data_IF_785620785136
#
_entry.id   IF_785620785136
#
_cell.length_a   1.000
_cell.length_b   1.000
_cell.length_c   1.000
_cell.angle_alpha   90.00
_cell.angle_beta   90.00
_cell.angle_gamma   90.00
#
_symmetry.space_group_name_H-M   'P 1'
#
loop_
_entity.id
_entity.type
_entity.pdbx_description
1 polymer ?
#
# COMPACT_ATOMS: atom_id res chain seq x y z
N UNK A 1 -4.33 -5.08 30.95
CA UNK A 1 -4.87 -4.99 29.69
C UNK A 1 -6.16 -5.38 29.38
N UNK A 2 -7.44 -4.60 29.84
CA UNK A 2 -8.88 -4.48 29.75
C UNK A 2 -9.11 -4.83 28.56
N UNK A 3 -9.50 -6.43 28.13
CA UNK A 3 -10.47 -6.47 26.98
C UNK A 3 -11.70 -5.60 26.87
N UNK A 4 -11.74 -4.99 25.73
CA UNK A 4 -12.90 -3.92 25.41
C UNK A 4 -13.98 -4.96 25.11
N UNK A 5 -14.97 -4.69 25.22
CA UNK A 5 -16.57 -5.33 25.27
C UNK A 5 -16.75 -4.92 23.64
N UNK A 6 -16.54 -5.74 23.02
CA UNK A 6 -17.17 -5.42 21.41
C UNK A 6 -18.57 -5.20 21.73
N UNK A 7 -19.57 -4.62 21.20
CA UNK A 7 -20.79 -4.33 21.28
C UNK A 7 -21.48 -4.83 19.88
N UNK A 8 -21.59 -6.31 19.96
CA UNK A 8 -21.38 -7.21 19.27
C UNK A 8 -22.75 -7.63 18.64
N UNK A 9 -23.53 -6.89 18.87
CA UNK A 9 -24.89 -7.18 17.83
C UNK A 9 -25.55 -6.41 16.65
N UNK A 10 -24.99 -5.40 16.27
CA UNK A 10 -25.27 -4.61 15.34
C UNK A 10 -24.79 -5.43 13.21
N UNK A 11 -23.96 -6.28 13.94
CA UNK A 11 -22.96 -6.25 12.23
C UNK A 11 -23.23 -7.84 12.08
N UNK A 12 -24.37 -8.42 11.26
CA UNK A 12 -24.20 -9.31 11.30
C UNK A 12 -24.40 -9.43 9.15
N UNK A 13 -23.56 -9.48 8.53
CA UNK A 13 -23.47 -9.75 7.07
C UNK A 13 -23.42 -9.41 5.60
N UNK A 14 -25.07 -8.17 5.58
CA UNK A 14 -25.43 -8.19 4.64
C UNK A 14 -25.43 -6.40 4.56
N UNK A 15 -25.32 -5.66 5.73
CA UNK A 15 -25.59 -4.13 5.93
C UNK A 15 -23.84 -3.55 4.69
N UNK A 16 -22.99 -3.66 5.38
CA UNK A 16 -22.29 -2.82 5.28
C UNK A 16 -21.34 -3.24 3.67
N UNK A 17 -21.75 -4.21 2.82
CA UNK A 17 -20.68 -4.22 1.40
C UNK A 17 -21.41 -3.26 0.57
N UNK A 18 -23.03 -3.07 0.83
CA UNK A 18 -23.92 -2.01 0.11
C UNK A 18 -23.66 -0.60 0.67
N UNK A 19 -22.98 -0.43 2.28
CA UNK A 19 -22.74 1.01 2.60
C UNK A 19 -21.53 1.65 1.78
N UNK A 20 -20.26 0.36 1.73
CA UNK A 20 -19.37 1.27 0.81
C UNK A 20 -19.19 1.00 -0.50
N UNK A 21 -20.20 0.56 -1.48
CA UNK A 21 -20.09 0.93 -2.88
C UNK A 21 -20.05 1.81 -3.29
N UNK A 22 -20.62 2.87 -2.79
CA UNK A 22 -20.37 4.47 -3.65
C UNK A 22 -18.77 4.46 -3.75
N UNK A 23 -18.53 4.70 -2.02
CA UNK A 23 -16.95 4.48 -1.55
C UNK A 23 -16.15 4.17 -2.48
N UNK A 24 -16.47 2.56 -2.63
CA UNK A 24 -15.49 1.64 -4.01
C UNK A 24 -15.47 2.44 -5.44
N UNK A 25 -16.86 2.91 -5.85
CA UNK A 25 -16.93 3.61 -6.96
C UNK A 25 -16.19 4.99 -6.82
N UNK A 26 -16.13 5.45 -6.06
CA UNK A 26 -15.19 7.20 -5.70
C UNK A 26 -13.79 6.98 -6.06
N UNK A 27 -13.53 6.05 -4.81
CA UNK A 27 -11.92 5.51 -4.93
C UNK A 27 -11.66 5.19 -6.68
N UNK A 28 -12.46 4.01 -7.68
CA UNK A 28 -12.18 3.87 -8.27
C UNK A 28 -11.74 5.13 -9.81
N UNK A 29 -13.10 6.03 -9.17
CA UNK A 29 -12.93 7.52 -10.50
C UNK A 29 -11.66 8.61 -9.81
N UNK A 30 -11.42 7.65 -9.02
CA UNK A 30 -9.85 8.96 -8.55
C UNK A 30 -8.87 8.35 -8.64
N UNK A 31 -8.76 7.08 -8.75
CA UNK A 31 -7.22 5.92 -8.62
C UNK A 31 -6.51 6.30 -9.87
N UNK A 32 -6.42 6.99 -11.24
CA UNK A 32 -5.19 7.79 -11.88
C UNK A 32 -4.52 8.54 -11.13
N UNK A 33 -5.38 9.61 -10.38
CA UNK A 33 -4.89 10.52 -9.74
C UNK A 33 -3.93 9.78 -8.63
N UNK A 34 -5.06 9.11 -7.31
CA UNK A 34 -3.63 8.69 -6.02
C UNK A 34 -2.89 7.83 -6.62
N UNK A 35 -2.67 6.88 -7.88
CA UNK A 35 -1.73 6.41 -8.97
C UNK A 35 -0.38 7.25 -8.55
N UNK A 36 -0.38 8.13 -9.79
CA UNK A 36 0.01 9.46 -9.83
C UNK A 36 0.79 9.97 -7.98
N UNK A 37 0.00 10.93 -7.31
CA UNK A 37 0.09 10.73 -6.17
C UNK A 37 1.09 10.11 -5.09
N UNK A 38 0.56 8.72 -5.17
CA UNK A 38 1.50 7.82 -4.33
C UNK A 38 2.84 7.54 -5.10
N UNK A 39 2.59 6.92 -6.09
CA UNK A 39 3.58 7.10 -6.92
C UNK A 39 5.23 7.84 -6.63
N UNK A 40 4.32 9.38 -6.86
CA UNK A 40 5.34 10.75 -5.80
C UNK A 40 5.48 10.53 -5.14
N UNK A 41 4.91 10.14 -3.86
CA UNK A 41 5.88 9.81 -2.82
C UNK A 41 6.72 9.13 -2.10
N UNK A 42 6.31 8.00 -3.25
CA UNK A 42 6.85 6.61 -3.00
C UNK A 42 8.58 7.40 -3.59
N UNK A 43 8.32 7.57 -4.61
CA UNK A 43 9.85 8.87 -5.82
C UNK A 43 10.48 9.41 -4.47
N UNK A 44 9.82 10.27 -3.77
CA UNK A 44 10.11 10.78 -2.70
C UNK A 44 10.70 10.76 -1.25
N UNK A 45 10.42 9.41 -1.11
CA UNK A 45 11.05 8.85 0.04
C UNK A 45 12.10 7.48 -0.14
N UNK A 46 12.09 6.97 -1.42
CA UNK A 46 12.73 6.07 -1.52
C UNK A 46 14.36 6.68 -2.05
N UNK A 47 14.13 8.03 -2.70
CA UNK A 47 15.33 8.82 -3.10
C UNK A 47 16.15 8.96 -2.36
N UNK A 48 16.53 9.87 -1.10
CA UNK A 48 17.02 9.52 -0.14
C UNK A 48 17.62 8.32 0.17
N UNK A 49 16.94 7.06 0.50
CA UNK A 49 17.11 5.93 0.63
C UNK A 49 18.29 5.45 -0.28
N UNK A 50 17.85 5.47 -1.72
CA UNK A 50 18.94 4.99 -2.88
C UNK A 50 20.52 6.25 -2.99
N UNK A 51 19.90 7.46 -2.23
CA UNK A 51 21.29 7.77 -2.55
C UNK A 51 22.60 7.59 -1.33
N UNK A 52 22.11 7.26 -0.23
CA UNK A 52 22.69 6.05 0.73
C UNK A 52 23.83 4.92 0.38
N UNK A 53 23.59 4.70 -0.37
CA UNK A 53 24.23 3.48 -1.37
C UNK A 53 24.79 3.88 -2.51
N UNK A 54 24.43 4.86 -3.03
CA UNK A 54 25.34 5.54 -4.24
C UNK A 54 27.02 5.58 -3.27
N UNK A 55 27.95 4.96 -4.52
CA UNK A 55 28.94 4.86 -3.92
C UNK A 55 29.85 3.90 -2.95
N UNK A 56 28.86 3.10 -2.47
CA UNK A 56 28.98 2.06 -1.34
C UNK A 56 29.48 0.97 -1.88
N UNK A 57 28.55 0.56 -2.71
CA UNK A 57 28.58 -0.28 -3.88
C UNK A 57 28.69 -0.63 -5.33
N UNK A 58 29.62 0.59 -5.47
CA UNK A 58 29.88 0.94 -6.80
C UNK A 58 28.73 1.58 -8.04
N UNK A 59 27.74 1.26 -7.47
CA UNK A 59 26.17 2.02 -8.08
C UNK A 59 26.41 3.61 -8.08
N UNK A 60 26.46 3.55 -9.28
CA UNK A 60 26.51 4.84 -10.06
C UNK A 60 25.07 6.07 -10.03
N UNK A 61 23.89 5.32 -9.72
CA UNK A 61 22.40 5.69 -10.15
C UNK A 61 21.59 4.50 -9.56
N UNK A 62 21.08 4.73 -9.26
CA UNK A 62 19.28 3.71 -9.61
C UNK A 62 18.10 5.28 -8.89
N UNK A 63 16.99 4.77 -10.28
CA UNK A 63 15.84 5.25 -10.32
C UNK A 63 14.59 4.27 -10.59
N UNK A 64 13.53 4.90 -10.87
CA UNK A 64 12.28 3.83 -11.00
C UNK A 64 12.35 4.48 -12.21
N UNK A 65 12.77 3.58 -12.81
CA UNK A 65 12.00 3.83 -14.68
C UNK A 65 10.85 3.76 -15.10
N UNK A 66 10.05 2.83 -14.15
CA UNK A 66 8.48 2.64 -14.25
C UNK A 66 7.91 2.44 -12.85
N UNK A 67 7.32 3.33 -12.53
CA UNK A 67 6.00 3.26 -11.52
C UNK A 67 4.75 3.29 -11.32
N UNK A 68 4.26 2.44 -11.41
CA UNK A 68 2.67 2.46 -10.98
C UNK A 68 1.96 1.30 -10.36
N UNK A 69 1.05 1.67 -9.65
CA UNK A 69 0.00 1.01 -9.13
C UNK A 69 -0.58 -0.24 -9.89
N UNK A 70 -0.66 0.24 -11.29
CA UNK A 70 -1.78 -0.61 -12.21
C UNK A 70 -3.26 0.72 -12.03
N UNK A 71 -3.97 -0.67 -12.83
CA UNK A 71 -5.38 0.02 -13.43
C UNK A 71 -6.24 -0.49 -12.12
N UNK A 72 -5.84 -1.32 -11.59
CA UNK A 72 -7.19 -2.06 -10.33
C UNK A 72 -6.57 -1.26 -9.51
N UNK A 73 -7.87 -0.85 -8.67
CA UNK A 73 -7.89 0.27 -7.36
C UNK A 73 -8.59 -0.77 -6.14
N UNK A 74 -7.68 -0.80 -5.05
CA UNK A 74 -8.37 -1.09 -4.00
C UNK A 74 -9.44 -1.52 -3.59
N UNK A 75 -10.39 -2.28 -2.96
CA UNK A 75 -11.55 -2.26 -2.66
C UNK A 75 -11.67 -2.64 -1.19
N UNK A 76 -12.72 -2.21 -0.51
CA UNK A 76 -13.16 -1.80 0.53
C UNK A 76 -14.24 -3.13 0.85
N UNK A 77 -14.65 -3.57 1.60
CA UNK A 77 -14.76 -4.91 2.24
C UNK A 77 -15.98 -4.32 3.30
N UNK A 78 -15.39 -3.09 4.13
CA UNK A 78 -16.30 -2.46 5.07
C UNK A 78 -15.65 -2.23 5.98
N UNK A 79 -16.37 -1.28 6.55
CA UNK A 79 -15.58 -0.39 7.93
C UNK A 79 -16.13 -0.68 9.14
N UNK A 80 -15.20 -0.57 10.20
CA UNK A 80 -15.42 -1.13 11.46
C UNK A 80 -15.42 -0.03 12.48
N UNK A 81 -16.47 0.65 13.16
CA UNK A 81 -16.66 1.86 13.99
C UNK A 81 -16.31 1.85 15.72
N UNK A 82 -15.69 1.26 16.68
CA UNK A 82 -16.17 1.41 17.66
C UNK A 82 -15.82 2.57 18.50
N UNK A 83 -16.42 3.15 19.71
CA UNK A 83 -15.96 3.71 20.48
C UNK A 83 -15.26 3.55 21.94
N UNK A 84 -14.28 4.05 21.88
CA UNK A 84 -12.99 3.51 23.32
C UNK A 84 -13.72 3.83 24.08
N UNK A 85 -12.94 3.58 25.50
CA UNK A 85 -13.22 4.00 26.94
C UNK A 85 -12.74 5.10 27.10
N UNK A 86 -12.26 6.12 26.51
CA UNK A 86 -11.81 7.57 26.27
C UNK A 86 -12.79 8.78 25.41
N UNK A 87 -13.78 8.30 24.71
CA UNK A 87 -14.25 9.06 24.33
C UNK A 87 -13.79 9.32 22.41
N UNK A 88 -13.10 8.28 22.20
CA UNK A 88 -12.50 8.20 20.95
C UNK A 88 -12.88 7.67 20.16
N UNK A 89 -13.82 7.86 18.68
CA UNK A 89 -14.01 7.26 17.56
C UNK A 89 -13.23 6.57 16.97
N UNK A 90 -13.09 5.19 16.58
CA UNK A 90 -11.76 4.55 16.03
C UNK A 90 -12.45 4.22 14.88
N UNK A 91 -12.01 4.45 13.87
CA UNK A 91 -12.80 3.59 12.47
C UNK A 91 -11.41 2.54 11.32
N UNK A 92 -11.99 1.73 11.42
CA UNK A 92 -11.61 0.52 10.87
C UNK A 92 -11.71 0.10 9.82
N UNK A 93 -11.79 0.70 8.84
CA UNK A 93 -11.55 -0.08 7.24
C UNK A 93 -10.96 -1.56 7.11
N UNK A 94 -11.55 -2.08 6.21
CA UNK A 94 -11.09 -3.58 5.72
C UNK A 94 -11.29 -3.46 4.20
N UNK A 95 -9.82 -3.39 4.14
CA UNK A 95 -8.94 -3.15 2.41
C UNK A 95 -8.81 -4.24 1.77
N UNK A 96 -9.06 -4.37 0.43
CA UNK A 96 -8.38 -5.64 -0.41
C UNK A 96 -7.42 -4.57 -1.27
N UNK A 97 -6.67 -5.35 -1.76
CA UNK A 97 -5.56 -4.91 -3.06
C UNK A 97 -5.42 -6.00 -3.64
N UNK A 98 -5.99 -6.21 -4.88
CA UNK A 98 -5.30 -7.65 -5.89
C UNK A 98 -4.86 -6.72 -7.20
N UNK A 99 -4.13 -5.77 -7.32
CA UNK A 99 -3.46 -4.91 -8.33
C UNK A 99 -2.31 -5.61 -9.62
N UNK A 100 -2.26 -4.86 -10.15
CA UNK A 100 -1.05 -5.19 -11.69
C UNK A 100 -0.57 -3.92 -11.44
N UNK A 101 0.77 -3.72 -10.50
CA UNK A 101 1.57 -3.30 -10.31
C UNK A 101 2.22 -2.50 -11.69
N UNK A 102 2.98 -2.16 -12.21
CA UNK A 102 4.51 -2.41 -13.09
C UNK A 102 5.25 -1.15 -12.46
N UNK A 103 6.51 -1.56 -11.48
CA UNK A 103 7.52 -1.51 -10.88
C UNK A 103 8.84 -2.04 -11.61
N UNK A 104 9.63 -0.87 -12.14
CA UNK A 104 10.58 -1.28 -12.65
C UNK A 104 12.17 -0.58 -12.08
N UNK A 105 12.82 -0.59 -10.93
CA UNK A 105 13.86 -0.31 -10.35
C UNK A 105 15.18 -0.33 -11.14
N UNK A 106 15.61 0.33 -11.64
CA UNK A 106 16.86 0.43 -12.71
C UNK A 106 17.98 0.89 -11.61
N UNK A 107 19.27 -0.10 -11.47
CA UNK A 107 20.64 0.35 -10.85
C UNK A 107 21.18 0.20 -11.54
N UNK A 108 22.31 1.50 -11.82
CA UNK A 108 23.84 1.10 -12.54
C UNK A 108 24.35 1.16 -11.86
N UNK A 109 25.96 -0.04 -11.68
CA UNK A 109 26.76 0.24 -12.21
C UNK A 109 28.11 0.17 -12.56
N UNK A 110 29.16 0.09 -12.39
CA UNK A 110 30.39 0.69 -12.98
C UNK A 110 30.41 0.04 -13.88
N UNK A 111 30.22 -1.17 -14.22
CA UNK A 111 30.43 -2.39 -15.36
C UNK A 111 29.17 -3.09 -16.22
N UNK A 112 27.90 -2.89 -15.16
CA UNK A 112 26.83 -3.53 -15.72
C UNK A 112 25.34 -2.70 -14.95
N UNK A 113 24.23 -2.61 -15.52
CA UNK A 113 23.28 -2.60 -15.07
C UNK A 113 22.15 -3.55 -14.62
N UNK A 114 21.39 -3.34 -13.89
CA UNK A 114 20.48 -4.35 -12.87
C UNK A 114 19.10 -3.39 -12.89
N UNK A 115 17.73 -4.22 -13.97
CA UNK A 115 16.49 -3.99 -14.06
C UNK A 115 15.91 -5.36 -13.13
N UNK A 116 15.12 -4.55 -11.66
CA UNK A 116 14.38 -5.44 -11.54
C UNK A 116 13.19 -5.19 -11.42
N UNK A 117 11.78 -5.88 -11.78
CA UNK A 117 10.58 -5.59 -12.13
C UNK A 117 9.60 -6.77 -11.40
N UNK A 118 8.78 -5.61 -10.69
CA UNK A 118 7.58 -6.71 -10.12
C UNK A 118 6.33 -6.01 -10.96
N UNK A 119 5.40 -7.15 -11.24
CA UNK A 119 3.95 -6.61 -12.10
C UNK A 119 2.72 -7.50 -11.38
N UNK A 120 2.66 -7.84 -10.54
CA UNK A 120 1.56 -8.60 -9.75
C UNK A 120 1.73 -8.64 -8.49
N UNK A 121 0.61 -7.58 -7.22
CA UNK A 121 0.58 -7.96 -6.20
C UNK A 121 -1.01 -8.34 -5.66
N UNK A 122 -1.21 -9.56 -5.58
CA UNK A 122 -1.81 -10.39 -5.08
C UNK A 122 -2.25 -10.42 -2.87
N UNK A 123 -3.04 -9.31 -2.34
CA UNK A 123 -3.18 -9.99 -1.20
C UNK A 123 -4.43 -10.23 -0.30
N UNK A 124 -3.56 -11.64 -0.03
CA UNK A 124 -4.39 -12.93 0.01
C UNK A 124 -4.96 -12.82 1.83
N UNK A 125 -4.88 -11.52 2.31
CA UNK A 125 -5.11 -11.06 4.14
C UNK A 125 -6.22 -10.09 4.04
N UNK A 126 -7.22 -9.71 4.52
CA UNK A 126 -7.69 -8.86 4.97
C UNK A 126 -7.04 -7.70 5.80
N UNK A 127 -6.02 -6.67 5.62
CA UNK A 127 -5.12 -6.17 5.85
C UNK A 127 -6.35 -4.18 6.35
N UNK A 128 -6.24 -4.31 7.50
CA UNK A 128 -6.72 -3.04 7.96
C UNK A 128 -6.02 -2.10 7.69
N UNK A 129 -6.49 -0.76 7.49
CA UNK A 129 -5.79 0.47 7.23
C UNK A 129 -4.44 0.55 8.10
N UNK A 130 -4.07 0.27 9.12
CA UNK A 130 -2.81 -0.23 9.91
C UNK A 130 -2.03 -0.95 8.98
N UNK A 131 -2.94 -2.32 8.58
CA UNK A 131 -1.74 -3.03 7.37
C UNK A 131 -1.54 -2.38 6.39
N UNK A 132 -2.03 -1.16 5.39
CA UNK A 132 -1.93 -0.51 4.51
C UNK A 132 -0.78 -0.13 4.11
N UNK A 133 -0.29 0.73 5.91
CA UNK A 133 1.55 0.57 6.48
C UNK A 133 2.25 -0.73 5.71
N UNK A 134 1.47 -2.30 6.39
CA UNK A 134 2.53 -2.76 5.95
C UNK A 134 2.64 -3.32 4.93
N UNK A 135 1.14 -2.77 3.87
CA UNK A 135 1.09 -3.51 2.82
C UNK A 135 3.10 -2.60 1.80
N UNK A 136 2.90 -1.08 2.21
CA UNK A 136 4.51 -0.84 1.87
C UNK A 136 5.58 -1.35 2.46
N UNK A 137 5.45 -1.68 3.67
CA UNK A 137 6.14 -2.34 4.34
C UNK A 137 6.86 -3.69 3.21
N UNK A 138 5.93 -4.33 3.42
CA UNK A 138 5.45 -5.75 2.70
C UNK A 138 6.33 -5.53 1.34
N UNK A 139 6.15 -4.63 0.27
CA UNK A 139 6.74 -4.25 -0.64
C UNK A 139 7.64 -3.56 -0.79
N UNK A 140 8.47 -3.28 0.63
CA UNK A 140 9.74 -2.99 0.44
C UNK A 140 10.88 -3.75 1.01
N UNK A 141 9.78 -5.09 1.73
CA UNK A 141 10.61 -6.07 2.63
C UNK A 141 10.84 -7.72 1.26
N UNK A 142 10.33 -7.55 0.30
CA UNK A 142 10.23 -8.21 -0.79
C UNK A 142 11.47 -7.51 -1.22
N UNK A 143 12.03 -6.46 -1.27
CA UNK A 143 13.03 -6.36 -2.51
C UNK A 143 14.27 -6.66 -1.23
N UNK A 144 15.18 -7.63 -0.82
CA UNK A 144 15.77 -7.99 -0.46
C UNK A 144 17.49 -7.51 -0.56
N UNK A 145 17.58 -5.97 -0.92
CA UNK A 145 18.59 -5.12 -1.47
C UNK A 145 18.89 -4.13 -0.96
N UNK A 146 17.54 -3.93 0.67
CA UNK A 146 17.69 -2.80 1.20
C UNK A 146 17.62 -3.08 2.73
N UNK A 147 17.73 -4.32 3.31
CA UNK A 147 17.81 -4.66 4.55
C UNK A 147 19.35 -4.71 4.47
#
# INVERSE_FOLDING_TARGET
MSKTKPTLKFWRGLRLTRNVEWLNKFIANMWPYLDKAICGVIRSISKPTFEKYIGKFQIRSSDFETLSLGTLPPTLQGIKIYETNENELVIEPAVRWAGNPNITLAMKLLFLSITVQVEEIADHGFSNLSGAADCFEAACARFPLFC
#
